data_IF_470396253440
#
_entry.id   IF_470396253440
#
_cell.length_a   1.000
_cell.length_b   1.000
_cell.length_c   1.000
_cell.angle_alpha   90.00
_cell.angle_beta   90.00
_cell.angle_gamma   90.00
#
_symmetry.space_group_name_H-M   'P 1'
#
loop_
_entity.id
_entity.type
_entity.pdbx_description
1 polymer ?
#
# COMPACT_ATOMS: atom_id res chain seq x y z
N UNK A 1 19.05 -5.72 -14.27
CA UNK A 1 18.65 -5.89 -12.39
C UNK A 1 18.25 -7.65 -12.04
N UNK A 2 18.25 -8.24 -11.63
CA UNK A 2 17.24 -9.12 -11.51
C UNK A 2 16.06 -9.23 -10.41
N UNK A 3 14.83 -9.31 -10.75
CA UNK A 3 13.61 -9.01 -10.06
C UNK A 3 14.15 -9.29 -8.45
N UNK A 4 14.35 -10.37 -8.13
CA UNK A 4 15.02 -10.56 -6.49
C UNK A 4 15.97 -9.19 -6.08
N UNK A 5 17.03 -8.86 -6.82
CA UNK A 5 17.29 -7.26 -6.48
C UNK A 5 16.66 -6.35 -6.31
N UNK A 6 15.76 -5.75 -6.93
CA UNK A 6 14.55 -4.91 -7.11
C UNK A 6 13.67 -4.83 -6.04
N UNK A 7 13.17 -6.44 -5.53
CA UNK A 7 12.49 -6.73 -4.57
C UNK A 7 13.27 -6.37 -2.85
N UNK A 8 14.56 -6.36 -3.39
CA UNK A 8 15.56 -6.54 -1.86
C UNK A 8 15.80 -4.99 -1.45
N UNK A 9 15.89 -4.38 -2.81
CA UNK A 9 15.86 -2.65 -3.09
C UNK A 9 14.60 -2.07 -2.30
N UNK A 10 13.20 -2.42 -2.83
CA UNK A 10 12.31 -2.07 -2.11
C UNK A 10 12.29 -2.38 -0.95
N UNK A 11 12.44 -3.95 -0.33
CA UNK A 11 12.56 -3.88 1.09
C UNK A 11 13.19 -3.04 2.04
N UNK A 12 14.89 -3.00 1.89
CA UNK A 12 15.35 -1.92 2.50
C UNK A 12 15.23 -0.39 2.94
N UNK A 13 14.15 -0.24 1.23
CA UNK A 13 13.46 1.12 1.15
C UNK A 13 12.61 1.16 2.27
N UNK A 14 11.32 0.76 2.08
CA UNK A 14 10.35 0.09 3.06
C UNK A 14 10.91 0.67 4.60
N UNK A 15 12.14 -0.36 4.91
CA UNK A 15 12.10 -0.68 6.29
C UNK A 15 12.21 1.31 6.70
N UNK A 16 13.35 1.81 5.86
CA UNK A 16 13.91 3.19 6.06
C UNK A 16 12.19 4.04 6.08
N UNK A 17 11.34 4.01 5.71
CA UNK A 17 10.64 4.85 5.18
C UNK A 17 9.20 4.70 5.99
N UNK A 18 8.98 3.78 6.14
CA UNK A 18 7.42 3.14 7.22
C UNK A 18 7.36 4.29 8.32
N UNK A 19 8.06 4.76 9.00
CA UNK A 19 8.45 5.43 10.25
C UNK A 19 7.71 7.65 9.76
N UNK A 20 8.32 7.65 8.27
CA UNK A 20 7.90 8.81 7.43
C UNK A 20 6.92 8.47 6.87
N UNK A 21 6.45 7.41 6.13
CA UNK A 21 4.94 7.59 5.65
C UNK A 21 4.23 6.63 6.32
N UNK A 22 2.67 7.72 6.45
CA UNK A 22 1.33 7.80 7.64
C UNK A 22 0.50 7.63 6.87
N UNK A 23 0.21 8.37 5.58
CA UNK A 23 -1.26 8.03 5.00
C UNK A 23 -0.95 6.72 4.21
N UNK A 24 -2.36 6.62 3.77
CA UNK A 24 -2.55 5.74 2.80
C UNK A 24 -2.14 5.67 1.58
N UNK A 25 -2.60 6.62 0.58
CA UNK A 25 -1.73 7.53 -0.43
C UNK A 25 -0.06 7.24 -0.65
N UNK A 26 0.44 7.67 0.57
CA UNK A 26 1.54 7.53 0.58
C UNK A 26 2.24 6.35 0.60
N UNK A 27 1.62 5.28 1.25
CA UNK A 27 1.70 4.31 1.55
C UNK A 27 1.96 3.56 -0.29
N UNK A 28 0.96 3.73 -0.56
CA UNK A 28 0.47 3.38 -1.73
C UNK A 28 1.71 3.94 -3.05
N UNK A 29 2.15 4.92 -2.80
CA UNK A 29 2.95 5.57 -3.98
C UNK A 29 4.33 5.06 -3.67
N UNK A 30 4.49 4.78 -2.13
CA UNK A 30 6.27 4.77 -2.24
C UNK A 30 6.31 3.38 -1.65
N UNK A 31 5.28 2.19 -1.91
CA UNK A 31 5.29 1.01 -1.27
C UNK A 31 4.72 -0.09 -2.44
N UNK A 32 3.79 0.29 -2.64
CA UNK A 32 3.06 -0.54 -4.08
C UNK A 32 2.96 0.10 -5.36
N UNK A 33 2.98 0.94 -5.69
CA UNK A 33 3.62 1.25 -7.16
C UNK A 33 4.85 0.84 -7.37
N UNK A 34 5.84 0.58 -6.70
CA UNK A 34 7.10 0.24 -6.85
C UNK A 34 7.14 -0.88 -6.89
N UNK A 35 6.22 -1.62 -6.25
CA UNK A 35 6.22 -3.50 -6.45
C UNK A 35 5.56 -3.88 -8.00
N UNK A 36 4.66 -3.02 -7.72
CA UNK A 36 3.82 -3.43 -9.34
C UNK A 36 4.76 -3.22 -10.42
N UNK A 37 5.98 -1.50 -10.58
CA UNK A 37 6.65 -1.50 -11.34
C UNK A 37 7.84 -3.01 -11.22
N UNK A 38 7.89 -3.07 -10.45
CA UNK A 38 9.19 -4.54 -10.73
C UNK A 38 8.19 -5.68 -10.90
N UNK A 39 7.71 -6.10 -10.70
CA UNK A 39 6.58 -7.11 -11.14
C UNK A 39 6.52 -6.24 -12.82
N UNK A 40 6.52 -5.60 -13.75
CA UNK A 40 6.92 -5.41 -15.15
C UNK A 40 5.67 -4.23 -15.37
N UNK A 41 5.11 -4.23 -14.99
CA UNK A 41 3.28 -3.44 -14.85
C UNK A 41 3.35 -2.10 -15.11
N UNK A 42 2.90 -1.46 -15.82
CA UNK A 42 2.98 0.24 -15.92
C UNK A 42 1.71 0.68 -15.14
N UNK A 43 2.44 0.93 -13.89
CA UNK A 43 1.22 1.81 -13.28
C UNK A 43 0.60 2.82 -13.52
N UNK A 44 1.01 3.74 -14.56
CA UNK A 44 0.84 5.12 -15.33
C UNK A 44 -0.42 4.33 -16.12
N UNK A 45 -0.85 3.22 -16.74
CA UNK A 45 -1.25 2.76 -17.56
C UNK A 45 -2.74 2.47 -16.70
N UNK A 46 -3.70 2.92 -17.15
CA UNK A 46 -4.84 3.09 -16.01
C UNK A 46 -5.56 1.17 -16.50
N UNK A 47 -5.05 0.68 -17.53
CA UNK A 47 -6.07 -0.33 -18.54
C UNK A 47 -5.11 -2.05 -18.10
N UNK A 48 -3.69 -1.44 -17.65
CA UNK A 48 -3.05 -2.37 -16.38
C UNK A 48 -2.91 -2.78 -15.08
N UNK A 49 -3.14 -1.27 -14.13
CA UNK A 49 -3.06 -1.05 -13.09
C UNK A 49 -4.16 0.37 -12.85
N UNK A 50 -5.48 -0.24 -12.51
CA UNK A 50 -6.50 0.66 -11.56
C UNK A 50 -6.22 0.86 -10.43
N UNK A 51 -6.08 1.95 -9.72
CA UNK A 51 -6.36 2.83 -8.42
C UNK A 51 -7.18 2.37 -7.45
N UNK A 52 -7.33 1.72 -6.45
CA UNK A 52 -8.40 1.12 -5.38
C UNK A 52 -9.42 2.26 -5.56
N UNK A 53 -10.85 1.37 -6.02
CA UNK A 53 -11.73 1.80 -5.65
C UNK A 53 -11.62 1.89 -4.38
N UNK A 54 -12.10 2.83 -3.52
CA UNK A 54 -12.20 3.30 -1.95
C UNK A 54 -12.22 1.90 -0.84
N UNK A 55 -11.43 1.54 -0.55
CA UNK A 55 -11.45 0.25 0.52
C UNK A 55 -11.66 0.78 1.84
N UNK A 56 -13.06 0.20 2.22
CA UNK A 56 -13.44 0.08 3.16
C UNK A 56 -13.42 -0.29 4.30
N UNK A 57 -11.90 0.44 4.70
CA UNK A 57 -11.48 -0.41 5.66
C UNK A 57 -12.00 0.84 7.12
N UNK A 58 -13.25 1.13 7.09
CA UNK A 58 -13.29 2.72 7.69
C UNK A 58 -14.20 2.77 8.90
N UNK A 59 -14.58 0.97 8.80
CA UNK A 59 -15.70 0.95 10.24
C UNK A 59 -16.09 -0.73 10.98
N UNK A 60 -14.67 -0.86 11.33
CA UNK A 60 -14.93 -1.65 12.21
C UNK A 60 -15.31 -0.53 13.90
N UNK A 61 -16.69 -0.17 13.83
CA UNK A 61 -17.93 -0.13 14.65
C UNK A 61 -17.20 -0.58 15.59
N UNK A 62 -16.40 -0.07 16.90
CA UNK A 62 -16.07 -0.77 18.06
C UNK A 62 -17.66 -0.41 18.75
N UNK A 63 -18.57 -1.15 18.44
CA UNK A 63 -19.88 -1.82 19.20
C UNK A 63 -19.44 -1.44 20.46
N UNK A 64 -19.52 -0.01 20.84
CA UNK A 64 -19.41 0.12 22.68
C UNK A 64 -21.22 -0.22 22.97
N UNK A 65 -20.24 -1.90 23.93
CA UNK A 65 -21.59 -2.46 24.48
C UNK A 65 -21.97 -1.41 26.03
N UNK A 66 -23.06 -0.70 25.52
CA UNK A 66 -23.94 -0.10 25.87
C UNK A 66 -25.03 -1.14 26.36
N UNK A 67 -24.94 -1.14 27.04
CA UNK A 67 -26.42 -2.15 28.01
C UNK A 67 -26.46 -1.76 29.42
N UNK A 68 -27.41 -1.55 29.84
CA UNK A 68 -27.69 -1.02 30.51
C UNK A 68 -28.10 -2.22 31.84
N UNK A 69 -27.53 -2.48 33.29
CA UNK A 69 -28.52 -3.16 34.48
C UNK A 69 -27.61 -2.19 35.37
#
# INVERSE_FOLDING_TARGET
MDFIDQLKSLAARIINTRGIVQTEEATKNAMVMPFIQALGYNVFDPLEVTPELISDIGTKKVRKLITPF
#
